data_IF_309639681075
#
_entry.id   IF_309639681075
#
_cell.length_a   1.000
_cell.length_b   1.000
_cell.length_c   1.000
_cell.angle_alpha   90.00
_cell.angle_beta   90.00
_cell.angle_gamma   90.00
#
_symmetry.space_group_name_H-M   'P 1'
#
loop_
_entity.id
_entity.type
_entity.pdbx_description
1 polymer ?
#
# COMPACT_ATOMS: atom_id res chain seq x y z
N UNK A 1 7.89 15.29 -11.15
CA UNK A 1 8.18 14.09 -11.44
C UNK A 1 6.49 13.66 -12.55
N UNK A 2 6.95 12.81 -13.83
CA UNK A 2 5.71 12.77 -14.88
C UNK A 2 5.38 11.09 -14.40
N UNK A 3 4.42 10.67 -15.23
CA UNK A 3 3.69 9.13 -15.55
C UNK A 3 4.74 8.14 -15.47
N UNK A 4 5.95 8.82 -16.28
CA UNK A 4 7.03 7.81 -17.10
C UNK A 4 7.92 7.61 -15.41
N UNK A 5 8.36 8.50 -14.92
CA UNK A 5 9.31 8.53 -13.74
C UNK A 5 8.70 7.62 -12.65
N UNK A 6 7.23 7.59 -12.58
CA UNK A 6 6.90 6.79 -11.47
C UNK A 6 6.39 5.36 -12.21
N UNK A 7 6.44 5.26 -13.19
CA UNK A 7 6.38 4.06 -13.54
C UNK A 7 7.62 2.95 -13.66
N UNK A 8 8.75 4.07 -13.90
CA UNK A 8 9.62 3.18 -13.61
C UNK A 8 9.95 3.12 -12.42
N UNK A 9 9.66 3.80 -11.06
CA UNK A 9 9.32 3.38 -9.76
C UNK A 9 9.09 1.94 -9.93
N UNK A 10 7.81 1.78 -10.02
CA UNK A 10 7.44 0.81 -9.55
C UNK A 10 7.89 -0.37 -10.64
N UNK A 11 8.05 0.18 -11.76
CA UNK A 11 9.27 -1.17 -12.44
C UNK A 11 10.30 -1.42 -11.56
N UNK A 12 11.39 -0.92 -11.07
CA UNK A 12 12.78 -1.04 -10.17
C UNK A 12 12.83 -2.41 -9.85
N UNK A 13 14.12 -3.45 -10.02
CA UNK A 13 13.87 -4.35 -9.84
C UNK A 13 14.75 -4.08 -8.44
N UNK A 14 14.87 -5.18 -7.40
CA UNK A 14 15.27 -5.64 -5.84
C UNK A 14 14.85 -4.85 -4.96
N UNK A 15 13.40 -4.61 -5.11
CA UNK A 15 12.58 -3.56 -4.19
C UNK A 15 12.30 -4.65 -3.10
N UNK A 16 12.76 -4.58 -1.80
CA UNK A 16 12.70 -5.45 -0.44
C UNK A 16 12.13 -4.57 0.28
N UNK A 17 11.07 -5.39 1.34
CA UNK A 17 10.46 -5.04 2.43
C UNK A 17 11.25 -5.70 3.96
N UNK A 18 11.92 -5.37 4.78
CA UNK A 18 13.19 -5.97 5.54
C UNK A 18 12.25 -5.87 6.42
N UNK A 19 12.11 -6.90 7.29
CA UNK A 19 11.24 -6.92 8.64
C UNK A 19 9.74 -7.31 8.67
N UNK A 20 8.92 -7.86 9.66
CA UNK A 20 8.08 -7.94 10.46
C UNK A 20 7.01 -6.90 10.11
N UNK A 21 5.96 -7.26 9.62
CA UNK A 21 4.70 -6.21 8.85
C UNK A 21 3.78 -6.20 9.96
N UNK A 22 3.57 -5.25 11.27
CA UNK A 22 2.78 -5.74 12.21
C UNK A 22 1.98 -4.35 12.36
N UNK A 23 0.62 -4.66 12.56
CA UNK A 23 -0.51 -3.78 12.76
C UNK A 23 -0.49 -2.90 14.51
N UNK A 24 0.33 -2.59 15.26
CA UNK A 24 0.13 -1.85 16.02
C UNK A 24 -1.02 -1.48 16.91
N UNK A 25 -1.35 -1.65 18.18
CA UNK A 25 -2.17 -1.42 18.79
C UNK A 25 -1.93 -0.09 19.18
N UNK A 26 -2.85 1.23 19.25
CA UNK A 26 -1.96 2.85 19.46
C UNK A 26 -3.78 3.31 20.22
N UNK A 27 -3.43 3.20 21.84
CA UNK A 27 -4.20 3.93 21.87
C UNK A 27 -4.85 5.37 21.55
N UNK A 28 -3.96 6.01 21.28
CA UNK A 28 -4.59 7.25 20.80
C UNK A 28 -4.97 7.44 19.41
N UNK A 29 -5.28 6.48 18.72
CA UNK A 29 -5.92 5.97 17.40
C UNK A 29 -6.46 5.16 17.39
N UNK A 30 -7.13 4.37 18.56
CA UNK A 30 -8.15 3.62 18.33
C UNK A 30 -9.46 3.81 17.97
N UNK A 31 -10.47 2.83 17.21
CA UNK A 31 -10.01 1.52 16.76
C UNK A 31 -9.18 1.24 15.42
N UNK A 32 -8.18 2.75 14.72
CA UNK A 32 -7.06 2.35 13.90
C UNK A 32 -5.78 1.76 14.49
N UNK A 33 -5.77 0.85 13.83
CA UNK A 33 -3.87 0.23 14.02
C UNK A 33 -3.15 0.69 12.72
N UNK A 34 -2.22 1.38 13.12
CA UNK A 34 -1.44 1.88 12.37
C UNK A 34 -0.44 0.72 12.00
N UNK A 35 0.41 0.46 11.02
CA UNK A 35 1.24 -0.29 10.33
C UNK A 35 2.73 0.26 11.26
N UNK A 36 3.55 -0.75 11.28
CA UNK A 36 4.83 -0.38 11.91
C UNK A 36 5.69 0.13 10.98
N UNK A 37 5.52 1.71 10.58
CA UNK A 37 6.68 2.47 9.49
C UNK A 37 8.04 1.43 8.75
N UNK A 38 8.11 0.59 8.10
CA UNK A 38 9.15 0.04 7.30
C UNK A 38 9.87 1.01 5.98
N UNK A 39 11.04 1.09 6.49
CA UNK A 39 11.82 1.44 5.11
C UNK A 39 11.82 0.04 4.09
N UNK A 40 11.28 -0.05 2.69
CA UNK A 40 11.43 -0.30 1.81
C UNK A 40 13.16 0.41 1.03
N UNK A 41 14.09 -1.03 1.07
CA UNK A 41 15.62 -1.24 0.73
C UNK A 41 15.11 -1.35 -1.14
N UNK A 42 16.02 -0.52 -1.70
CA UNK A 42 15.85 -0.64 -2.98
C UNK A 42 17.83 -1.03 -3.55
N UNK A 43 17.96 -1.16 -4.59
CA UNK A 43 19.48 -1.36 -5.68
C UNK A 43 19.47 0.46 -6.29
N UNK A 44 18.93 1.19 -5.77
CA UNK A 44 19.93 2.51 -5.86
C UNK A 44 19.50 3.93 -4.89
N UNK A 45 19.66 4.83 -5.26
CA UNK A 45 19.27 5.81 -4.36
C UNK A 45 17.82 6.47 -3.86
N UNK A 46 17.33 4.99 -4.09
CA UNK A 46 15.56 5.77 -4.09
C UNK A 46 15.15 5.02 -2.44
N UNK A 47 14.19 5.71 -1.52
CA UNK A 47 13.88 5.80 -0.60
C UNK A 47 12.48 5.24 -0.36
N UNK A 48 11.91 4.56 -0.49
CA UNK A 48 10.43 3.98 -0.81
C UNK A 48 9.80 3.73 1.09
N UNK A 49 8.89 4.13 1.60
CA UNK A 49 8.25 3.88 2.89
C UNK A 49 7.27 3.29 2.30
N UNK A 50 6.98 2.16 3.50
CA UNK A 50 5.23 1.67 3.39
C UNK A 50 4.74 1.89 4.69
N UNK A 51 3.56 2.76 4.15
CA UNK A 51 2.43 2.87 5.46
C UNK A 51 1.38 2.48 5.23
N UNK A 52 0.93 1.98 6.39
CA UNK A 52 -0.70 1.20 5.83
C UNK A 52 -1.41 1.54 7.63
N UNK A 53 -2.37 0.78 7.66
CA UNK A 53 -3.53 1.03 8.53
C UNK A 53 -4.64 -0.08 8.26
N UNK A 54 -4.95 -0.79 9.57
CA UNK A 54 -6.28 -1.55 9.59
C UNK A 54 -7.21 -1.12 10.90
N UNK A 55 -8.57 -1.11 10.06
CA UNK A 55 -9.37 -0.64 11.27
C UNK A 55 -10.36 -1.94 11.26
N UNK A 56 -10.54 -2.60 12.64
CA UNK A 56 -11.08 -4.08 12.92
C UNK A 56 -12.40 -4.05 12.94
N UNK A 57 -13.20 -2.72 13.42
CA UNK A 57 -14.41 -2.42 13.68
C UNK A 57 -15.40 -3.04 11.77
N UNK A 58 -14.17 -2.77 10.74
CA UNK A 58 -14.71 -2.82 9.70
C UNK A 58 -13.82 -3.93 8.97
N UNK A 59 -13.16 -4.53 9.35
CA UNK A 59 -12.25 -5.32 8.81
C UNK A 59 -11.81 -4.77 7.69
N UNK A 60 -11.12 -3.73 7.09
CA UNK A 60 -10.50 -2.93 6.18
C UNK A 60 -9.27 -2.83 6.56
N UNK A 61 -8.29 -2.68 5.26
CA UNK A 61 -7.09 -2.22 5.54
C UNK A 61 -6.50 -1.27 4.05
N UNK A 62 -5.81 -0.48 4.26
CA UNK A 62 -5.11 0.37 3.71
C UNK A 62 -3.20 0.06 3.86
N UNK A 63 -3.16 -0.22 2.33
CA UNK A 63 -1.38 0.15 2.41
C UNK A 63 -1.11 0.84 1.77
N UNK A 64 -0.12 2.12 1.57
CA UNK A 64 0.47 2.99 0.58
C UNK A 64 1.77 3.25 0.61
N UNK A 65 2.17 2.46 -0.68
CA UNK A 65 3.53 2.96 -1.24
C UNK A 65 3.87 4.46 -1.00
N UNK A 66 5.22 4.85 -0.85
CA UNK A 66 5.62 6.40 -0.69
C UNK A 66 6.92 6.13 -1.39
N UNK A 67 7.41 7.38 -1.89
CA UNK A 67 8.50 7.64 -2.64
C UNK A 67 9.38 9.02 -1.79
N UNK A 68 10.17 9.02 -1.12
CA UNK A 68 11.18 10.15 -1.06
C UNK A 68 11.30 10.82 -2.14
N UNK A 69 11.72 10.36 -3.41
CA UNK A 69 11.85 11.25 -4.69
C UNK A 69 10.69 12.21 -4.94
N UNK A 70 9.80 11.52 -4.82
CA UNK A 70 8.41 12.04 -5.10
C UNK A 70 8.03 12.94 -3.96
N UNK A 71 8.57 13.39 -3.41
CA UNK A 71 8.05 14.30 -1.93
C UNK A 71 7.20 13.82 -0.99
N UNK A 72 7.47 12.44 -0.59
CA UNK A 72 6.94 11.39 0.09
C UNK A 72 5.68 10.96 -0.55
N UNK A 73 5.18 11.41 -1.55
CA UNK A 73 3.67 10.99 -1.99
C UNK A 73 3.68 9.83 -2.51
N UNK A 74 1.93 8.92 -1.99
CA UNK A 74 2.22 7.64 -2.55
C UNK A 74 2.17 7.78 -4.16
N UNK A 75 2.64 6.63 -4.79
CA UNK A 75 2.84 5.61 -5.98
C UNK A 75 2.29 4.73 -6.38
N UNK A 76 1.66 4.06 -5.39
CA UNK A 76 0.86 2.57 -4.75
C UNK A 76 -0.12 2.77 -3.75
N UNK A 77 -1.35 2.84 -3.84
CA UNK A 77 -2.36 2.62 -2.75
C UNK A 77 -3.07 1.49 -2.89
N UNK A 78 -3.64 0.79 -2.04
CA UNK A 78 -4.48 0.25 -1.88
C UNK A 78 -5.41 0.04 -0.51
N UNK A 79 -6.96 -0.02 -0.99
CA UNK A 79 -7.98 0.03 -0.45
C UNK A 79 -8.50 -0.88 0.03
N UNK A 80 -8.58 -1.87 0.91
CA UNK A 80 -9.80 -3.27 0.90
C UNK A 80 -10.68 -3.05 1.79
N UNK A 81 -11.80 -3.85 1.83
CA UNK A 81 -13.28 -3.85 2.45
C UNK A 81 -13.30 -2.42 2.95
N UNK A 82 -12.77 -1.13 2.56
CA UNK A 82 -12.84 0.29 3.09
C UNK A 82 -14.46 0.16 3.29
N UNK A 83 -14.22 1.52 4.12
CA UNK A 83 -15.66 2.44 3.60
C UNK A 83 -15.57 2.94 2.14
N UNK A 84 -17.15 2.66 1.73
CA UNK A 84 -17.15 2.65 0.40
C UNK A 84 -17.33 4.68 0.14
N UNK A 85 -16.74 5.08 -1.02
CA UNK A 85 -16.59 6.72 -1.36
C UNK A 85 -16.16 6.79 -2.46
N UNK A 86 -16.90 7.39 -2.90
CA UNK A 86 -16.91 7.73 -4.31
C UNK A 86 -17.46 6.16 -5.27
N UNK A 87 -17.22 6.53 -6.60
CA UNK A 87 -17.12 5.40 -7.49
C UNK A 87 -16.32 4.23 -7.64
N UNK A 88 -15.47 4.09 -6.53
CA UNK A 88 -14.29 3.37 -6.61
C UNK A 88 -15.05 1.70 -5.88
N UNK A 89 -15.89 1.73 -5.28
CA UNK A 89 -16.25 0.76 -3.96
C UNK A 89 -15.46 0.42 -2.92
N UNK A 90 -15.82 -0.74 -2.33
CA UNK A 90 -14.82 -1.01 -1.11
C UNK A 90 -13.65 -1.20 -0.86
N UNK A 91 -13.63 -1.99 -1.95
CA UNK A 91 -11.50 -2.76 -2.35
C UNK A 91 -11.01 -1.88 -3.95
N UNK A 92 -10.68 -1.30 -3.40
CA UNK A 92 -9.77 -0.44 -5.07
C UNK A 92 -8.34 -0.65 -4.60
N UNK A 93 -7.54 0.06 -6.17
CA UNK A 93 -6.10 0.56 -6.12
C UNK A 93 -6.29 1.61 -6.44
N UNK A 94 -5.70 2.12 -5.97
CA UNK A 94 -5.05 3.85 -6.48
C UNK A 94 -3.70 3.50 -6.90
N UNK A 95 -3.78 3.80 -9.10
CA UNK A 95 -3.09 4.01 -9.91
C UNK A 95 -2.81 4.97 -10.43
N UNK A 96 -1.68 4.90 -11.69
CA UNK A 96 -1.39 5.84 -12.14
C UNK A 96 -1.84 5.49 -13.85
N UNK A 97 -3.04 6.23 -14.24
CA UNK A 97 -3.41 6.03 -15.39
C UNK A 97 -3.14 7.31 -15.78
N UNK A 98 -3.61 8.55 -15.96
CA UNK A 98 -3.40 9.34 -16.35
C UNK A 98 -1.49 10.60 -16.43
N UNK A 99 -1.52 11.08 -16.94
CA UNK A 99 -0.03 11.89 -16.52
C UNK A 99 -0.21 12.79 -15.84
N UNK A 100 -1.41 13.47 -15.30
CA UNK A 100 -1.76 13.99 -14.47
C UNK A 100 -1.97 13.33 -12.95
N UNK A 101 -2.59 11.90 -12.88
CA UNK A 101 -1.97 11.05 -11.87
C UNK A 101 -0.92 11.73 -10.40
N UNK A 102 0.50 11.76 -10.67
CA UNK A 102 1.31 12.05 -9.66
C UNK A 102 1.39 13.26 -9.15
N UNK A 103 0.45 14.41 -9.79
CA UNK A 103 0.08 15.84 -9.43
C UNK A 103 -1.42 16.10 -8.16
N UNK A 104 -1.95 15.21 -8.54
CA UNK A 104 -3.49 14.86 -7.67
C UNK A 104 -3.02 13.62 -6.72
N UNK A 105 -2.10 13.34 -6.46
CA UNK A 105 -2.07 12.23 -5.23
C UNK A 105 -3.10 11.01 -5.87
N UNK A 106 -2.39 10.11 -7.02
CA UNK A 106 -2.95 8.95 -7.38
C UNK A 106 -4.87 8.59 -7.02
N UNK A 107 -5.67 9.85 -7.92
CA UNK A 107 -6.63 10.07 -8.21
C UNK A 107 -7.39 8.61 -8.77
N UNK A 108 -6.73 7.82 -9.66
CA UNK A 108 -7.44 7.06 -10.37
C UNK A 108 -7.63 5.91 -9.36
N UNK A 109 -8.89 5.41 -9.42
CA UNK A 109 -9.33 3.88 -8.65
C UNK A 109 -9.48 2.93 -9.70
N UNK A 110 -8.94 1.68 -9.19
CA UNK A 110 -9.33 0.46 -10.01
C UNK A 110 -10.09 -0.55 -9.09
N UNK A 111 -11.27 -0.81 -9.22
CA UNK A 111 -12.11 -1.86 -8.25
C UNK A 111 -11.05 -2.94 -8.53
N UNK A 112 -11.22 -3.78 -7.00
CA UNK A 112 -10.17 -4.92 -7.42
C UNK A 112 -10.98 -6.11 -5.99
N UNK A 113 -12.28 -6.14 -6.79
CA UNK A 113 -13.17 -7.35 -6.46
C UNK A 113 -12.35 -8.29 -6.01
N UNK A 114 -11.34 -8.89 -6.58
CA UNK A 114 -11.09 -10.29 -6.56
C UNK A 114 -10.05 -10.14 -4.99
N UNK A 115 -10.06 -8.86 -4.93
CA UNK A 115 -9.30 -8.70 -3.00
C UNK A 115 -10.22 -8.73 -1.94
N UNK A 116 -11.63 -8.53 -2.26
CA UNK A 116 -12.69 -8.76 -1.42
C UNK A 116 -12.69 -10.01 -0.18
N UNK A 117 -12.76 -11.26 -0.86
CA UNK A 117 -12.70 -12.36 -0.61
C UNK A 117 -11.44 -12.84 0.15
N UNK A 118 -10.36 -12.28 -0.27
CA UNK A 118 -8.93 -12.77 0.15
C UNK A 118 -8.57 -12.26 1.57
N UNK A 119 -7.43 -13.61 2.56
CA UNK A 119 -7.03 -13.45 3.63
C UNK A 119 -5.96 -11.81 3.15
N UNK A 120 -5.70 -11.22 4.28
CA UNK A 120 -5.39 -10.26 4.30
C UNK A 120 -3.46 -10.51 3.66
N UNK A 121 -3.07 -11.59 4.53
CA UNK A 121 -1.63 -12.14 3.94
C UNK A 121 -1.46 -12.43 2.61
N UNK A 122 -2.68 -12.94 2.13
CA UNK A 122 -3.04 -13.38 0.39
C UNK A 122 -2.60 -12.04 -0.55
N UNK A 123 -3.76 -10.69 0.13
CA UNK A 123 -3.88 -9.80 -0.03
C UNK A 123 -1.96 -8.84 -0.58
N UNK A 124 -1.23 -9.26 0.66
CA UNK A 124 -0.25 -8.52 0.69
C UNK A 124 0.75 -9.30 -0.08
N UNK A 125 0.83 -10.68 -0.97
CA UNK A 125 1.46 -11.37 -1.52
C UNK A 125 1.25 -11.06 -2.95
N UNK A 126 0.12 -10.55 -2.96
CA UNK A 126 -0.50 -10.07 -4.43
C UNK A 126 0.14 -8.72 -4.37
N UNK A 127 0.19 -7.80 -3.53
CA UNK A 127 0.58 -6.27 -3.65
C UNK A 127 2.11 -6.79 -3.63
N UNK A 128 2.64 -7.12 -3.03
CA UNK A 128 4.03 -7.43 -3.22
C UNK A 128 4.49 -8.28 -4.71
N UNK A 129 4.04 -9.13 -5.49
CA UNK A 129 4.16 -9.40 -6.52
C UNK A 129 3.89 -8.41 -7.68
N UNK A 130 2.42 -7.47 -7.67
CA UNK A 130 2.41 -6.71 -8.73
C UNK A 130 3.47 -5.59 -8.37
N UNK A 131 4.19 -5.20 -7.10
CA UNK A 131 4.60 -4.59 -7.41
C UNK A 131 6.06 -4.45 -7.47
N UNK A 132 6.62 -6.00 -7.71
CA UNK A 132 8.16 -6.31 -7.81
C UNK A 132 8.60 -5.77 -6.46
N UNK A 133 8.13 -6.20 -5.20
CA UNK A 133 8.40 -5.95 -4.04
C UNK A 133 8.66 -7.41 -3.68
N UNK A 134 9.98 -7.82 -3.04
CA UNK A 134 10.15 -8.64 -1.84
C UNK A 134 9.91 -8.83 -0.89
N UNK A 135 9.21 -9.44 0.02
CA UNK A 135 8.93 -9.14 1.62
C UNK A 135 10.32 -10.22 2.11
N UNK A 136 11.06 -9.51 2.90
CA UNK A 136 12.26 -10.58 3.95
C UNK A 136 11.45 -10.46 5.30
N UNK A 137 10.61 -11.00 5.81
CA UNK A 137 9.95 -11.18 7.00
C UNK A 137 8.65 -11.93 7.13
N UNK A 138 8.02 -11.60 8.26
CA UNK A 138 6.32 -11.70 8.23
C UNK A 138 5.74 -10.79 8.29
N UNK A 139 4.22 -11.18 7.30
CA UNK A 139 3.17 -10.37 7.37
C UNK A 139 2.16 -11.05 8.48
N UNK A 140 1.97 -9.95 9.50
CA UNK A 140 1.28 -10.54 10.56
C UNK A 140 -0.16 -9.94 10.36
N UNK A 141 -1.31 -11.22 10.48
CA UNK A 141 -2.52 -11.03 9.54
C UNK A 141 -2.82 -9.95 10.92
N UNK A 142 -3.87 -8.89 10.47
CA UNK A 142 -4.01 -7.94 11.14
C UNK A 142 -5.19 -8.08 12.43
N UNK A 143 -6.13 -9.31 11.27
CA UNK A 143 -7.48 -9.14 11.76
C UNK A 143 -7.33 -10.92 12.65
N UNK A 144 -6.18 -11.15 13.07
CA UNK A 144 -5.84 -12.45 14.38
C UNK A 144 -5.38 -11.71 15.31
N UNK A 145 -5.02 -10.23 15.51
CA UNK A 145 -3.87 -10.13 16.52
C UNK A 145 -5.33 -9.67 17.76
#
# INVERSE_FOLDING_TARGET
>A
MTREDLQSLLALPGKRVVGDLEFVHDPDKAPLRPLRSLAVQNTGEWTVKLDGWYHPDHNSLSLTFSCAQADGKPICRVDVRGIEHDDGGRTHKHELRRDTCPRKNLPTRIERQDFESMAFPEIWRNLCRMSNVEHQGVFRDPSTQ
#
